data_IF_432430747358
#
_entry.id   IF_432430747358
#
_cell.length_a   1.000
_cell.length_b   1.000
_cell.length_c   1.000
_cell.angle_alpha   90.00
_cell.angle_beta   90.00
_cell.angle_gamma   90.00
#
_symmetry.space_group_name_H-M   'P 1'
#
loop_
_entity.id
_entity.type
_entity.pdbx_description
1 polymer ?
#
# COMPACT_ATOMS: atom_id res chain seq x y z
N UNK A 1 -22.94 15.99 -12.59
CA UNK A 1 -22.35 14.22 -12.73
C UNK A 1 -21.91 14.25 -13.94
N UNK A 2 -21.09 13.23 -13.96
CA UNK A 2 -20.17 12.73 -15.18
C UNK A 2 -20.05 11.21 -14.54
N UNK A 3 -18.83 10.59 -15.65
CA UNK A 3 -18.24 9.06 -15.88
C UNK A 3 -17.12 9.66 -14.48
N UNK A 4 -17.12 8.66 -13.40
CA UNK A 4 -15.86 8.65 -12.57
C UNK A 4 -14.43 9.24 -13.48
N UNK A 5 -13.72 9.82 -12.38
CA UNK A 5 -12.42 10.18 -13.26
C UNK A 5 -12.45 11.13 -14.45
N UNK A 6 -13.82 11.51 -14.85
CA UNK A 6 -13.55 12.34 -16.43
C UNK A 6 -14.33 13.36 -16.09
N UNK A 7 -14.35 13.98 -17.04
CA UNK A 7 -15.06 15.67 -17.39
C UNK A 7 -16.85 15.55 -16.82
N UNK A 8 -17.19 16.76 -16.04
CA UNK A 8 -18.52 15.94 -15.92
C UNK A 8 -19.83 16.30 -17.17
N UNK A 9 -20.48 15.41 -17.16
CA UNK A 9 -21.70 15.98 -18.26
C UNK A 9 -22.69 16.59 -18.30
N UNK A 10 -22.77 16.83 -16.91
CA UNK A 10 -23.52 17.77 -17.10
C UNK A 10 -23.38 18.75 -15.06
N UNK A 11 -23.49 19.98 -15.52
CA UNK A 11 -23.43 20.76 -14.04
C UNK A 11 -24.52 21.55 -14.21
N UNK A 12 -25.19 21.87 -12.86
CA UNK A 12 -26.42 22.39 -12.66
C UNK A 12 -27.02 23.17 -11.23
N UNK A 13 -27.32 24.11 -10.44
CA UNK A 13 -27.70 24.21 -9.45
C UNK A 13 -28.80 23.98 -8.85
N UNK A 14 -29.43 23.79 -7.61
CA UNK A 14 -30.74 22.98 -7.36
C UNK A 14 -30.28 23.80 -5.89
N UNK A 15 -31.51 24.58 -5.67
CA UNK A 15 -32.13 24.98 -4.20
C UNK A 15 -32.90 24.03 -3.28
N UNK A 16 -32.47 24.14 -2.21
CA UNK A 16 -33.09 23.13 -0.80
C UNK A 16 -34.45 23.86 -0.57
N UNK A 17 -35.35 23.00 -0.45
CA UNK A 17 -36.77 23.79 0.52
C UNK A 17 -36.45 23.76 2.05
N UNK A 18 -37.50 24.24 2.51
CA UNK A 18 -37.78 24.96 3.69
C UNK A 18 -36.33 23.94 4.85
N UNK A 19 -36.86 22.63 4.43
CA UNK A 19 -36.00 21.92 5.71
C UNK A 19 -34.38 20.99 5.18
N UNK A 20 -33.98 22.29 4.30
CA UNK A 20 -32.77 22.10 3.80
C UNK A 20 -31.97 20.67 2.84
N UNK A 21 -33.39 20.56 2.14
CA UNK A 21 -33.28 18.91 1.27
C UNK A 21 -33.66 19.40 -0.17
N UNK A 22 -32.66 18.97 -0.90
CA UNK A 22 -32.61 18.83 -2.26
C UNK A 22 -33.11 17.41 -3.28
N UNK A 23 -33.65 17.36 -4.20
CA UNK A 23 -33.69 16.11 -5.04
C UNK A 23 -32.89 16.50 -6.01
N UNK A 24 -31.98 15.68 -7.01
CA UNK A 24 -31.33 15.74 -8.13
C UNK A 24 -32.01 14.34 -8.93
N UNK A 25 -31.97 14.25 -9.96
CA UNK A 25 -32.12 13.58 -11.09
C UNK A 25 -31.30 13.16 -11.98
N UNK A 26 -30.25 12.23 -11.36
CA UNK A 26 -29.30 12.22 -12.55
C UNK A 26 -29.32 10.76 -13.79
N UNK A 27 -29.08 11.58 -14.50
CA UNK A 27 -29.17 10.28 -15.92
C UNK A 27 -28.28 8.78 -15.58
N UNK A 28 -28.98 7.61 -15.93
CA UNK A 28 -28.46 6.37 -15.94
C UNK A 28 -27.05 6.26 -17.28
N UNK A 29 -26.50 5.41 -16.91
CA UNK A 29 -25.62 4.66 -17.94
C UNK A 29 -26.15 4.21 -18.50
N UNK A 30 -26.11 4.11 -20.05
CA UNK A 30 -25.88 2.73 -20.88
C UNK A 30 -25.14 1.84 -20.57
N UNK A 31 -24.06 2.10 -20.59
CA UNK A 31 -22.91 1.57 -20.89
C UNK A 31 -22.44 0.75 -19.33
N UNK A 32 -21.62 -0.39 -18.77
CA UNK A 32 -20.84 -0.73 -17.72
C UNK A 32 -19.73 0.49 -17.47
N UNK A 33 -20.35 0.90 -16.04
CA UNK A 33 -19.13 2.00 -14.87
C UNK A 33 -19.94 2.74 -14.50
N UNK A 34 -19.02 3.60 -13.87
CA UNK A 34 -19.53 3.88 -12.41
C UNK A 34 -19.92 5.97 -12.86
N UNK A 35 -20.82 6.66 -12.44
CA UNK A 35 -21.48 8.15 -12.38
C UNK A 35 -20.68 8.26 -11.17
N UNK A 36 -19.68 9.59 -11.17
CA UNK A 36 -19.46 10.20 -9.95
C UNK A 36 -20.71 11.24 -10.08
N UNK A 37 -21.53 11.53 -8.99
CA UNK A 37 -22.19 12.40 -8.58
C UNK A 37 -21.55 13.58 -7.39
N UNK A 38 -21.22 14.73 -7.69
CA UNK A 38 -20.49 15.47 -7.02
C UNK A 38 -21.27 16.94 -6.40
N UNK A 39 -21.70 17.57 -4.94
CA UNK A 39 -22.35 18.40 -4.73
C UNK A 39 -21.35 19.14 -3.87
N UNK A 40 -21.89 20.46 -4.13
CA UNK A 40 -21.01 21.23 -3.08
C UNK A 40 -21.70 22.81 -2.58
N UNK A 41 -22.23 23.18 -1.48
CA UNK A 41 -22.36 24.90 -1.26
C UNK A 41 -21.71 25.76 -0.59
N UNK A 42 -21.91 27.05 -1.09
CA UNK A 42 -20.79 27.81 -0.03
C UNK A 42 -22.01 28.18 0.94
N UNK A 43 -21.48 28.06 2.42
CA UNK A 43 -21.99 28.79 3.62
C UNK A 43 -21.27 29.52 4.56
N UNK A 44 -21.74 30.74 5.05
CA UNK A 44 -20.45 31.87 5.65
C UNK A 44 -19.26 31.56 5.08
N UNK A 45 -19.04 31.64 4.06
CA UNK A 45 -17.28 32.02 3.18
C UNK A 45 -16.75 30.44 3.23
N UNK A 46 -17.28 29.23 4.02
CA UNK A 46 -17.08 27.82 4.10
C UNK A 46 -17.69 27.41 2.64
N UNK A 47 -16.78 26.13 2.31
CA UNK A 47 -17.49 25.12 1.40
C UNK A 47 -17.61 23.98 1.77
N UNK A 48 -18.89 23.56 1.82
CA UNK A 48 -19.18 22.16 1.79
C UNK A 48 -19.23 21.61 0.68
N UNK A 49 -18.68 20.26 0.37
CA UNK A 49 -18.38 19.34 -0.63
C UNK A 49 -18.89 17.89 -0.34
N UNK A 50 -19.31 16.74 -0.50
CA UNK A 50 -19.64 15.51 -0.83
C UNK A 50 -19.69 15.05 -2.45
N UNK A 51 -19.32 13.46 -2.03
CA UNK A 51 -19.66 12.91 -3.66
C UNK A 51 -19.90 11.88 -3.07
N UNK A 52 -20.87 10.94 -4.39
CA UNK A 52 -21.07 9.74 -4.28
C UNK A 52 -20.72 9.08 -5.68
N UNK A 53 -20.49 7.94 -6.14
CA UNK A 53 -19.99 6.77 -7.16
C UNK A 53 -21.35 5.97 -6.95
N UNK A 54 -22.16 6.17 -8.34
CA UNK A 54 -23.22 5.09 -8.47
C UNK A 54 -22.76 4.39 -9.93
N UNK A 55 -22.87 2.79 -9.20
CA UNK A 55 -22.32 1.46 -9.81
C UNK A 55 -23.68 1.19 -11.13
N UNK A 56 -23.15 0.87 -12.61
CA UNK A 56 -23.77 0.49 -13.62
C UNK A 56 -23.51 -1.02 -14.38
N UNK A 57 -23.85 -1.96 -14.18
CA UNK A 57 -23.35 -3.15 -14.76
C UNK A 57 -22.12 -3.32 -14.16
N UNK A 58 -21.57 -3.20 -12.61
CA UNK A 58 -20.09 -3.22 -12.40
C UNK A 58 -19.45 -4.46 -12.81
N UNK A 59 -20.12 -5.51 -12.77
CA UNK A 59 -19.44 -6.71 -13.21
C UNK A 59 -19.28 -6.93 -14.65
N UNK A 60 -19.69 -6.30 -15.43
CA UNK A 60 -19.74 -6.40 -16.68
C UNK A 60 -18.62 -5.25 -17.31
N UNK A 61 -17.93 -4.61 -16.61
CA UNK A 61 -16.92 -3.45 -16.62
C UNK A 61 -15.58 -4.34 -17.46
N UNK A 62 -15.22 -4.05 -18.68
CA UNK A 62 -13.86 -4.78 -19.44
C UNK A 62 -12.77 -4.14 -18.65
N UNK A 63 -11.59 -4.83 -18.71
CA UNK A 63 -10.40 -4.47 -18.74
C UNK A 63 -10.08 -3.42 -19.50
N UNK A 64 -9.39 -2.29 -19.54
CA UNK A 64 -9.42 -1.64 -21.03
C UNK A 64 -7.72 -2.18 -21.42
N UNK A 65 -6.70 -2.68 -20.41
CA UNK A 65 -5.75 -3.10 -20.66
C UNK A 65 -5.68 -4.59 -21.18
N UNK A 66 -4.69 -4.98 -21.65
CA UNK A 66 -4.40 -6.78 -21.80
C UNK A 66 -3.13 -6.61 -20.67
N UNK A 67 -2.90 -7.80 -19.97
CA UNK A 67 -1.62 -8.48 -19.65
C UNK A 67 -0.48 -8.74 -20.82
N UNK A 68 0.62 -8.11 -20.86
CA UNK A 68 1.48 -8.19 -21.94
C UNK A 68 1.44 -9.99 -21.49
N UNK A 69 1.93 -10.40 -22.90
CA UNK A 69 2.27 -12.26 -23.21
C UNK A 69 3.32 -12.58 -22.66
N UNK A 70 4.08 -11.81 -22.10
CA UNK A 70 5.40 -12.69 -21.56
C UNK A 70 5.06 -11.88 -20.22
N UNK A 71 3.91 -11.62 -19.28
CA UNK A 71 4.11 -11.57 -18.29
C UNK A 71 4.24 -12.29 -17.15
N UNK A 72 3.45 -13.12 -17.39
CA UNK A 72 3.91 -14.57 -16.53
C UNK A 72 5.71 -14.78 -16.31
N UNK A 73 5.73 -15.34 -17.55
CA UNK A 73 7.33 -15.65 -17.98
C UNK A 73 8.35 -14.72 -17.36
N UNK A 74 8.11 -13.25 -17.40
CA UNK A 74 8.69 -12.14 -16.46
C UNK A 74 9.32 -12.36 -15.36
N UNK A 75 8.02 -12.56 -14.45
CA UNK A 75 8.16 -12.83 -13.18
C UNK A 75 8.17 -13.72 -12.38
N UNK A 76 7.68 -15.06 -13.23
CA UNK A 76 8.95 -16.52 -12.63
C UNK A 76 10.00 -16.55 -13.18
N UNK A 77 10.41 -15.64 -13.91
CA UNK A 77 12.20 -15.55 -13.98
C UNK A 77 12.72 -14.67 -12.87
N UNK A 78 12.35 -13.76 -12.41
CA UNK A 78 12.40 -12.67 -11.35
C UNK A 78 12.13 -13.05 -10.20
N UNK A 79 11.58 -14.08 -9.95
CA UNK A 79 11.56 -14.66 -8.77
C UNK A 79 12.30 -15.58 -8.60
N UNK A 80 12.42 -16.76 -9.69
CA UNK A 80 13.46 -17.47 -9.49
C UNK A 80 14.95 -17.08 -9.16
N UNK A 81 15.13 -15.71 -10.02
CA UNK A 81 16.86 -15.26 -9.84
C UNK A 81 16.76 -14.51 -8.35
N UNK A 82 15.65 -14.18 -7.78
CA UNK A 82 15.83 -13.53 -6.38
C UNK A 82 16.32 -14.83 -5.43
N UNK A 83 15.15 -15.86 -5.50
CA UNK A 83 15.16 -17.04 -4.82
C UNK A 83 16.72 -17.48 -4.30
N UNK A 84 17.42 -17.16 -5.68
CA UNK A 84 19.00 -17.82 -5.34
C UNK A 84 20.01 -17.00 -4.15
N UNK A 85 19.22 -15.18 -3.84
CA UNK A 85 19.86 -14.32 -3.00
C UNK A 85 19.74 -14.73 -1.46
N UNK A 86 21.12 -14.45 -1.29
CA UNK A 86 20.60 -15.59 0.42
C UNK A 86 19.94 -14.04 1.32
N UNK A 87 19.31 -14.64 2.11
CA UNK A 87 18.47 -13.94 2.90
C UNK A 87 19.23 -13.40 4.09
N UNK A 88 20.31 -12.77 3.76
CA UNK A 88 20.90 -12.06 4.66
C UNK A 88 19.93 -10.83 5.55
N UNK A 89 19.56 -11.63 7.27
CA UNK A 89 18.48 -10.95 7.48
C UNK A 89 20.01 -10.06 8.72
N UNK A 90 19.25 -9.16 9.14
CA UNK A 90 19.53 -8.48 10.76
C UNK A 90 18.42 -7.83 11.55
N UNK A 91 18.43 -8.39 12.48
CA UNK A 91 17.04 -7.88 13.84
C UNK A 91 17.80 -7.18 14.69
N UNK A 92 17.24 -6.19 15.27
CA UNK A 92 17.92 -5.29 16.54
C UNK A 92 16.52 -5.14 17.10
N UNK A 93 16.64 -5.72 18.46
CA UNK A 93 15.57 -5.45 19.26
C UNK A 93 15.20 -3.51 19.29
N UNK A 94 14.45 -3.02 19.85
CA UNK A 94 14.31 -1.71 19.79
C UNK A 94 12.98 -1.53 21.54
N UNK A 95 13.69 -1.46 22.46
CA UNK A 95 13.38 -1.57 23.72
C UNK A 95 12.82 -0.37 24.31
N UNK A 96 13.11 0.72 23.39
CA UNK A 96 11.94 2.27 23.86
C UNK A 96 10.60 2.07 23.29
N UNK A 97 10.39 0.90 21.78
CA UNK A 97 9.38 0.62 21.52
C UNK A 97 8.50 -0.34 21.85
N UNK A 98 9.10 -1.59 22.62
CA UNK A 98 8.84 -2.64 23.49
C UNK A 98 8.15 -2.46 24.62
N UNK A 99 6.92 -2.89 24.28
CA UNK A 99 6.40 -2.87 26.36
C UNK A 99 6.20 -4.63 26.86
N UNK A 100 5.48 -4.55 27.37
CA UNK A 100 4.50 -5.68 28.69
C UNK A 100 4.36 -6.48 27.60
N UNK A 101 3.56 -6.46 26.56
CA UNK A 101 2.72 -7.48 25.67
C UNK A 101 3.67 -7.31 24.27
N UNK A 102 4.06 -6.76 23.37
CA UNK A 102 4.83 -6.76 22.60
C UNK A 102 6.18 -6.31 22.24
N UNK A 103 6.92 -7.32 21.70
CA UNK A 103 8.79 -6.82 21.30
C UNK A 103 8.75 -6.29 20.09
N UNK A 104 9.33 -5.23 19.94
CA UNK A 104 9.66 -4.10 18.48
C UNK A 104 10.94 -4.66 18.21
N UNK A 105 11.08 -5.16 16.70
CA UNK A 105 12.30 -5.08 16.13
C UNK A 105 12.40 -4.39 14.97
N UNK A 106 13.62 -3.86 15.14
CA UNK A 106 14.19 -2.95 13.29
C UNK A 106 14.53 -4.13 12.63
N UNK A 107 14.57 -4.81 11.43
CA UNK A 107 14.57 -5.57 10.54
C UNK A 107 14.80 -4.79 9.15
N UNK A 108 16.29 -5.92 8.40
CA UNK A 108 16.66 -5.48 7.64
C UNK A 108 17.16 -7.02 6.40
N UNK A 109 16.58 -7.05 5.70
CA UNK A 109 16.61 -8.33 4.86
C UNK A 109 16.99 -7.90 3.57
N UNK A 110 18.39 -8.81 3.24
CA UNK A 110 18.59 -8.96 1.45
C UNK A 110 17.51 -9.13 0.59
N UNK A 111 17.16 -8.44 -0.05
CA UNK A 111 15.81 -8.45 -1.04
C UNK A 111 16.70 -9.17 -2.52
N UNK A 112 16.30 -8.97 -3.50
CA UNK A 112 16.26 -9.78 -4.68
C UNK A 112 17.65 -9.68 -5.46
N UNK A 113 18.41 -8.93 -5.07
CA UNK A 113 19.90 -8.70 -5.16
C UNK A 113 20.88 -8.52 -4.16
N UNK A 114 22.20 -9.41 -4.27
CA UNK A 114 23.57 -8.70 -2.94
C UNK A 114 23.15 -6.93 -3.26
N UNK A 115 23.58 -6.92 -2.03
CA UNK A 115 23.67 -5.67 -1.56
C UNK A 115 21.67 -4.71 -1.68
N UNK A 116 21.01 -4.94 -1.96
CA UNK A 116 19.59 -4.51 -2.05
C UNK A 116 19.15 -5.21 -0.90
N UNK A 117 18.46 -4.24 0.14
CA UNK A 117 17.48 -4.46 1.31
C UNK A 117 16.83 -3.91 1.35
N UNK A 118 15.86 -4.37 1.97
CA UNK A 118 14.00 -3.79 2.10
C UNK A 118 14.60 -4.14 4.35
N UNK A 119 13.82 -3.25 4.69
CA UNK A 119 14.02 -2.45 6.13
C UNK A 119 12.19 -2.68 6.63
N UNK A 120 12.04 -3.02 7.55
CA UNK A 120 10.87 -2.38 8.39
C UNK A 120 10.76 -3.14 9.45
N UNK A 121 9.92 -2.36 10.59
CA UNK A 121 9.48 -2.78 11.95
C UNK A 121 8.74 -3.91 12.32
N UNK A 122 9.38 -4.78 13.13
CA UNK A 122 8.75 -5.88 13.14
C UNK A 122 8.44 -6.20 14.95
N UNK A 123 6.78 -6.07 14.69
CA UNK A 123 5.96 -6.07 16.15
C UNK A 123 5.49 -7.83 16.37
N UNK A 124 5.86 -8.13 17.29
CA UNK A 124 6.09 -9.42 18.07
C UNK A 124 5.44 -9.58 19.31
N UNK A 125 3.65 -10.47 19.30
CA UNK A 125 3.13 -10.99 20.50
C UNK A 125 3.73 -11.78 21.42
N UNK A 126 4.15 -11.20 23.05
CA UNK A 126 5.25 -11.72 23.85
C UNK A 126 4.20 -13.20 24.49
N UNK A 127 2.82 -13.47 24.01
CA UNK A 127 2.58 -14.67 24.11
C UNK A 127 3.11 -16.23 23.16
N UNK A 128 2.68 -17.20 24.33
CA UNK A 128 3.25 -18.11 23.71
C UNK A 128 2.46 -19.03 22.14
N UNK A 129 3.08 -19.71 21.60
CA UNK A 129 2.89 -20.82 20.56
C UNK A 129 3.09 -19.48 19.22
N UNK A 130 3.11 -20.41 17.68
CA UNK A 130 2.89 -19.87 16.53
C UNK A 130 1.86 -19.06 16.39
N UNK A 131 2.46 -17.90 15.78
CA UNK A 131 1.33 -16.41 15.59
C UNK A 131 0.59 -16.65 13.85
N UNK A 132 -0.39 -16.40 13.11
CA UNK A 132 -0.81 -15.92 12.25
C UNK A 132 0.29 -14.47 12.36
N UNK A 133 0.58 -14.31 11.41
CA UNK A 133 1.46 -13.03 10.42
C UNK A 133 0.86 -12.45 9.34
N UNK A 134 1.01 -10.72 9.50
CA UNK A 134 0.84 -9.94 8.77
C UNK A 134 1.45 -8.82 7.71
N UNK A 135 1.66 -9.03 6.89
CA UNK A 135 2.85 -8.51 5.84
C UNK A 135 2.07 -6.66 5.90
N UNK A 136 2.37 -5.70 6.36
CA UNK A 136 1.95 -4.28 6.00
C UNK A 136 2.38 -3.96 4.93
N UNK A 137 1.98 -3.11 4.07
CA UNK A 137 2.40 -2.63 2.92
C UNK A 137 2.15 -1.11 3.13
N UNK A 138 3.10 0.32 3.09
CA UNK A 138 2.75 1.34 3.44
C UNK A 138 2.17 1.60 2.27
N UNK A 139 1.29 2.97 2.39
CA UNK A 139 0.72 3.65 1.25
C UNK A 139 1.78 4.72 0.68
N UNK A 140 1.53 5.06 -0.76
CA UNK A 140 2.67 6.02 -1.51
C UNK A 140 3.04 7.29 -0.18
N UNK A 141 4.46 6.51 0.45
CA UNK A 141 5.33 8.10 0.83
C UNK A 141 7.07 7.69 1.04
N UNK A 142 7.47 8.53 1.01
CA UNK A 142 9.11 8.09 1.75
C UNK A 142 8.63 8.99 2.82
N UNK A 143 8.90 7.81 4.21
CA UNK A 143 8.38 8.35 5.28
C UNK A 143 9.58 7.12 6.46
N UNK A 144 9.50 7.40 7.94
CA UNK A 144 9.92 6.55 8.91
C UNK A 144 8.80 5.64 8.74
N UNK A 145 8.79 4.70 9.76
CA UNK A 145 7.85 3.37 10.32
C UNK A 145 8.44 3.87 11.74
N UNK A 146 7.49 3.36 13.14
CA UNK A 146 8.07 3.19 14.40
C UNK A 146 7.03 2.06 14.75
N UNK A 147 7.17 1.45 15.96
CA UNK A 147 6.19 0.04 16.01
C UNK A 147 5.40 0.35 17.41
N UNK A 148 4.74 -0.02 18.39
CA UNK A 148 4.07 -1.28 17.73
C UNK A 148 3.49 -1.31 17.26
N UNK A 149 2.64 -1.85 16.00
CA UNK A 149 1.81 -1.79 15.38
C UNK A 149 0.64 -2.32 16.20
N UNK A 150 -0.54 -2.10 15.90
CA UNK A 150 -1.43 -2.07 16.71
C UNK A 150 -1.98 -3.66 16.75
N UNK A 151 -2.39 -3.88 15.12
CA UNK A 151 -2.74 -5.47 15.19
C UNK A 151 -1.93 -6.64 15.83
N UNK A 152 -0.19 -6.45 16.34
CA UNK A 152 0.24 -6.87 17.46
C UNK A 152 -0.60 -7.40 18.57
N UNK A 153 -1.46 -6.48 19.48
CA UNK A 153 -1.76 -6.49 20.38
C UNK A 153 -2.75 -7.38 20.46
N UNK A 154 -3.50 -7.95 19.44
CA UNK A 154 -4.39 -8.66 19.01
C UNK A 154 -3.96 -10.16 18.20
N UNK A 155 -2.77 -10.01 18.64
CA UNK A 155 -2.31 -11.68 18.60
C UNK A 155 -1.47 -12.29 17.51
N UNK A 156 -0.94 -10.96 16.47
CA UNK A 156 -0.28 -10.93 15.10
C UNK A 156 0.90 -10.80 14.82
N UNK A 157 1.95 -11.36 14.33
CA UNK A 157 2.99 -10.67 14.34
C UNK A 157 2.63 -9.87 13.12
N UNK A 158 3.67 -8.82 13.28
CA UNK A 158 3.12 -7.51 11.47
C UNK A 158 4.70 -7.11 11.52
N UNK A 159 4.70 -7.75 10.19
CA UNK A 159 5.90 -6.92 9.52
C UNK A 159 5.35 -5.99 8.48
N UNK A 160 5.76 -4.25 9.08
CA UNK A 160 5.45 -3.42 8.60
C UNK A 160 6.49 -2.79 7.47
N UNK A 161 6.63 -2.87 6.40
CA UNK A 161 8.04 -2.91 5.52
C UNK A 161 8.49 -1.43 4.96
N UNK A 162 9.09 -0.88 4.71
CA UNK A 162 10.01 0.25 3.81
C UNK A 162 9.94 -0.07 2.15
N UNK A 163 9.54 0.48 1.12
CA UNK A 163 9.27 -0.29 0.09
C UNK A 163 11.30 0.53 -0.75
N UNK A 164 11.18 1.61 0.19
CA UNK A 164 12.67 2.55 -0.46
C UNK A 164 13.62 1.77 -0.39
N UNK A 165 14.08 0.73 -0.05
CA UNK A 165 15.54 -0.12 0.55
C UNK A 165 16.09 0.81 1.26
N UNK A 166 15.68 1.85 2.13
CA UNK A 166 16.38 2.46 3.37
C UNK A 166 15.84 2.64 4.71
N UNK A 167 16.65 2.51 5.58
CA UNK A 167 15.87 1.91 7.13
C UNK A 167 14.92 2.94 7.56
N UNK A 168 14.44 2.60 8.42
CA UNK A 168 12.74 2.78 8.61
C UNK A 168 12.71 3.91 9.70
N UNK A 169 13.84 4.18 10.33
CA UNK A 169 13.93 4.73 12.12
C UNK A 169 15.17 6.23 11.57
N UNK A 170 15.35 6.49 10.44
CA UNK A 170 16.32 8.00 10.05
C UNK A 170 15.47 9.07 10.10
N UNK A 171 16.17 10.36 10.81
CA UNK A 171 15.53 11.42 10.69
C UNK A 171 14.33 11.91 9.72
N UNK A 172 13.56 12.58 10.22
CA UNK A 172 12.31 13.15 8.91
C UNK A 172 12.68 14.03 8.01
N UNK A 173 13.83 14.86 8.32
CA UNK A 173 14.16 15.26 7.36
C UNK A 173 15.38 14.73 6.40
N UNK A 174 15.52 13.54 6.61
CA UNK A 174 16.40 12.91 5.76
C UNK A 174 15.43 12.21 4.64
N UNK A 175 14.01 11.98 5.15
CA UNK A 175 12.77 11.46 4.20
C UNK A 175 12.28 12.55 3.81
N UNK A 176 12.33 13.65 3.87
CA UNK A 176 12.11 15.17 3.09
C UNK A 176 12.95 15.05 1.94
N UNK A 177 14.45 15.41 1.98
CA UNK A 177 15.23 15.38 1.11
C UNK A 177 15.14 14.37 0.03
N UNK A 178 14.85 12.84 0.37
CA UNK A 178 14.64 11.85 -0.30
C UNK A 178 13.60 12.05 -1.41
N UNK A 179 12.58 12.52 -0.43
CA UNK A 179 10.96 12.63 -1.70
C UNK A 179 11.31 13.82 -2.36
N UNK A 180 12.03 14.82 -1.81
CA UNK A 180 12.27 15.76 -2.76
C UNK A 180 13.30 15.78 -3.83
N UNK A 181 14.19 14.81 -3.81
CA UNK A 181 15.27 14.00 -4.61
C UNK A 181 14.81 13.15 -5.16
N UNK A 182 16.16 12.44 -4.88
CA UNK A 182 16.12 11.15 -5.95
C UNK A 182 15.24 10.30 -5.81
N UNK A 183 14.03 9.86 -5.04
CA UNK A 183 12.49 9.49 -5.05
C UNK A 183 11.29 10.11 -5.13
N UNK A 184 11.70 11.59 -5.67
CA UNK A 184 10.89 12.69 -6.46
C UNK A 184 10.16 11.68 -7.30
N UNK A 185 8.81 11.41 -7.33
CA UNK A 185 8.13 10.87 -8.60
C UNK A 185 8.34 9.70 -8.77
N UNK A 186 8.97 8.66 -7.90
CA UNK A 186 9.60 6.86 -8.06
C UNK A 186 8.44 6.39 -8.50
N UNK A 187 6.97 6.60 -8.43
CA UNK A 187 6.33 5.83 -8.83
C UNK A 187 6.36 5.83 -10.40
N UNK A 188 7.31 6.54 -11.23
CA UNK A 188 7.17 6.61 -12.63
C UNK A 188 8.80 6.15 -13.00
N UNK A 189 9.72 5.72 -12.05
CA UNK A 189 11.45 5.86 -12.40
C UNK A 189 10.92 4.31 -13.41
N UNK A 190 11.38 4.59 -13.99
CA UNK A 190 11.87 3.65 -15.38
C UNK A 190 10.28 3.02 -15.85
N UNK A 191 9.39 3.88 -16.06
CA UNK A 191 7.97 2.77 -16.03
C UNK A 191 8.14 2.64 -18.02
N UNK A 192 9.25 2.97 -18.58
CA UNK A 192 9.27 2.60 -20.01
C UNK A 192 9.70 1.18 -20.23
N UNK A 193 10.44 1.01 -19.19
CA UNK A 193 11.23 -0.79 -19.40
C UNK A 193 10.94 -1.44 -18.52
N UNK A 194 9.98 -2.84 -18.37
CA UNK A 194 10.15 -3.56 -17.00
C UNK A 194 11.13 -3.94 -16.17
N UNK A 195 12.50 -3.73 -17.10
CA UNK A 195 13.35 -4.56 -16.27
C UNK A 195 13.73 -3.37 -15.10
N UNK A 196 13.97 -2.20 -15.16
CA UNK A 196 13.89 -0.93 -14.88
C UNK A 196 13.26 -0.07 -14.20
N UNK A 197 11.90 -0.64 -14.11
CA UNK A 197 10.73 0.45 -13.17
C UNK A 197 11.04 -0.06 -12.15
N UNK A 198 10.77 1.22 -11.67
CA UNK A 198 11.03 1.14 -9.94
C UNK A 198 9.87 0.11 -8.83
N UNK A 199 8.68 -0.40 -9.37
CA UNK A 199 7.94 -1.25 -8.56
C UNK A 199 8.24 -2.82 -8.94
N UNK A 200 8.90 -2.76 -9.74
CA UNK A 200 9.66 -4.38 -10.12
C UNK A 200 10.52 -4.69 -8.86
N UNK A 201 11.34 -4.07 -8.02
CA UNK A 201 12.41 -3.89 -6.88
C UNK A 201 11.52 -3.98 -5.82
N UNK A 202 9.95 -3.43 -5.81
CA UNK A 202 8.99 -2.83 -4.97
C UNK A 202 8.72 -4.65 -4.78
N UNK A 203 8.07 -5.06 -5.86
CA UNK A 203 7.35 -6.41 -5.59
C UNK A 203 7.97 -7.56 -5.21
N UNK A 204 9.10 -7.25 -5.91
CA UNK A 204 10.19 -8.89 -5.20
C UNK A 204 10.79 -8.45 -4.16
N UNK A 205 10.81 -7.29 -3.41
CA UNK A 205 10.87 -6.77 -1.95
C UNK A 205 9.59 -7.38 -0.82
N UNK A 206 8.35 -6.96 -1.34
CA UNK A 206 7.58 -7.84 -0.99
C UNK A 206 7.32 -9.53 -0.65
N UNK A 207 7.52 -9.91 -2.07
CA UNK A 207 7.58 -11.51 -2.07
C UNK A 207 8.67 -12.11 -0.79
N UNK A 208 10.38 -11.34 -0.90
CA UNK A 208 11.12 -11.38 0.06
C UNK A 208 11.09 -11.38 1.86
N UNK A 209 9.54 -10.41 1.56
CA UNK A 209 9.15 -9.66 3.08
C UNK A 209 8.10 -11.15 3.59
N UNK A 210 7.48 -11.64 2.84
CA UNK A 210 6.86 -12.48 3.12
C UNK A 210 8.04 -14.04 2.94
N UNK A 211 9.09 -14.76 2.57
CA UNK A 211 9.49 -15.36 2.95
C UNK A 211 10.72 -15.38 4.15
N UNK A 212 10.80 -13.93 4.37
CA UNK A 212 11.48 -13.99 5.43
C UNK A 212 10.28 -14.49 6.68
N UNK A 213 8.93 -13.86 6.78
CA UNK A 213 7.98 -14.34 7.82
C UNK A 213 7.95 -15.96 8.03
N UNK A 214 7.75 -16.54 6.55
CA UNK A 214 7.43 -18.23 6.38
C UNK A 214 9.07 -18.74 7.05
N UNK A 215 10.07 -18.10 7.19
CA UNK A 215 11.30 -18.60 7.74
C UNK A 215 11.48 -18.87 9.17
N UNK A 216 10.46 -17.95 10.05
CA UNK A 216 10.67 -17.47 10.90
C UNK A 216 9.68 -19.01 12.13
N UNK A 217 10.49 -19.32 12.89
CA UNK A 217 10.04 -20.32 13.70
C UNK A 217 8.54 -20.12 14.89
N UNK A 218 8.56 -19.00 15.04
CA UNK A 218 7.06 -17.93 15.63
C UNK A 218 6.59 -18.03 15.10
N UNK A 219 6.23 -18.07 13.03
CA UNK A 219 5.38 -17.90 12.83
C UNK A 219 4.16 -18.90 12.03
N UNK A 220 3.08 -18.95 12.23
CA UNK A 220 2.38 -20.30 11.03
C UNK A 220 2.44 -19.81 9.70
N UNK A 221 2.96 -20.47 8.35
CA UNK A 221 3.27 -20.12 7.77
C UNK A 221 2.11 -20.14 7.23
N UNK A 222 1.11 -21.12 7.54
CA UNK A 222 -0.37 -20.69 6.29
C UNK A 222 -1.13 -20.28 7.33
N UNK A 223 -0.75 -19.15 7.99
CA UNK A 223 -1.45 -18.18 8.29
C UNK A 223 -1.07 -16.78 8.06
N UNK A 224 -1.12 -16.15 6.74
CA UNK A 224 -0.66 -15.50 6.69
C UNK A 224 -1.28 -14.35 5.54
N UNK A 225 -1.48 -13.36 6.08
CA UNK A 225 -1.69 -11.74 5.36
C UNK A 225 -1.30 -10.75 4.69
N UNK A 226 -1.46 -10.06 3.84
CA UNK A 226 -1.01 -9.30 3.51
C UNK A 226 -2.12 -7.86 3.55
N UNK A 227 -1.67 -7.19 3.74
CA UNK A 227 -2.51 -5.36 4.19
C UNK A 227 -1.74 -4.47 4.19
N UNK A 228 -2.38 -3.19 2.72
CA UNK A 228 -1.91 -1.93 3.04
C UNK A 228 -3.49 -1.05 2.41
#
# INVERSE_FOLDING_TARGET
YGPEKLDPIYTGKVTTDKNGFAKIKVKGRKEPGFTTVKVWTNHNGQKYQNMTNIGYEPYEIKPTTTLPEDFKEFWDNELAKAAKVPMLTRVEYVAEQSDDKVDVYNVRVQSYKRGNYIYGVLSVPKSEGKKAAILRLPGAAVRSFSGPNSLAYEGFIVFEIGVHGIPVDHDPEMYRALSSGPLGGYATIGLEDKNTFYYKRVYLGCVRAIDYLCSREDVDSERIAVYG
#
